data_IF_059427596827
#
_entry.id   IF_059427596827
#
_cell.length_a   1.000
_cell.length_b   1.000
_cell.length_c   1.000
_cell.angle_alpha   90.00
_cell.angle_beta   90.00
_cell.angle_gamma   90.00
#
_symmetry.space_group_name_H-M   'P 1'
#
loop_
_entity.id
_entity.type
_entity.pdbx_description
1 polymer ?
#
# COMPACT_ATOMS: atom_id res chain seq x y z
N UNK A 1 -15.91 9.90 3.39
CA UNK A 1 -15.41 9.72 4.05
C UNK A 1 -13.04 9.77 4.31
N UNK A 2 -12.91 8.93 3.38
CA UNK A 2 -11.77 8.79 2.85
C UNK A 2 -10.75 10.11 2.30
N UNK A 3 -11.58 11.26 1.74
CA UNK A 3 -10.81 12.24 1.33
C UNK A 3 -10.78 13.01 2.46
N UNK A 4 -11.79 13.39 3.47
CA UNK A 4 -11.18 14.20 4.17
C UNK A 4 -10.23 13.59 5.39
N UNK A 5 -10.01 12.34 5.57
CA UNK A 5 -8.58 11.84 6.39
C UNK A 5 -7.10 12.06 4.98
N UNK A 6 -7.46 11.81 4.14
CA UNK A 6 -6.54 12.54 2.69
C UNK A 6 -5.98 13.53 3.08
N UNK A 7 -6.74 14.73 2.89
CA UNK A 7 -6.67 15.85 3.25
C UNK A 7 -5.82 16.48 4.64
N UNK A 8 -6.23 15.69 5.64
CA UNK A 8 -5.74 16.04 6.98
C UNK A 8 -4.48 15.57 6.98
N UNK A 9 -3.98 14.22 6.33
CA UNK A 9 -3.01 13.20 6.17
C UNK A 9 -1.81 14.39 4.87
N UNK A 10 -2.54 15.12 4.24
CA UNK A 10 -1.69 15.81 3.40
C UNK A 10 -1.01 17.12 4.23
N UNK A 11 -1.53 17.92 4.77
CA UNK A 11 -1.03 18.95 6.13
C UNK A 11 -0.49 18.14 7.07
N UNK A 12 -0.54 17.29 7.57
CA UNK A 12 0.69 16.71 8.24
C UNK A 12 2.15 16.38 7.64
N UNK A 13 2.04 15.49 6.42
CA UNK A 13 2.70 15.56 5.69
C UNK A 13 4.00 17.07 4.81
N UNK A 14 2.53 18.28 5.11
CA UNK A 14 3.23 19.32 4.65
C UNK A 14 4.21 20.16 5.95
N UNK A 15 3.93 19.63 7.33
CA UNK A 15 4.66 20.00 7.85
C UNK A 15 5.54 19.17 8.84
N UNK A 16 5.87 18.23 8.16
CA UNK A 16 6.76 16.72 8.92
C UNK A 16 7.70 16.35 7.79
N UNK A 17 9.16 16.25 8.70
CA UNK A 17 9.95 15.23 7.36
C UNK A 17 10.20 14.45 7.59
N UNK A 18 10.16 13.28 6.54
CA UNK A 18 9.84 11.48 6.32
C UNK A 18 11.30 11.47 7.30
N UNK A 19 11.16 10.38 8.35
CA UNK A 19 12.42 10.13 8.87
C UNK A 19 12.47 9.05 8.08
N UNK A 20 13.51 8.15 8.46
CA UNK A 20 14.11 6.57 8.11
C UNK A 20 13.28 5.55 9.24
N UNK A 21 12.43 4.78 8.21
CA UNK A 21 11.34 4.22 8.90
C UNK A 21 10.97 2.95 8.35
N UNK A 22 12.12 2.62 7.68
CA UNK A 22 11.59 1.29 6.58
C UNK A 22 10.38 1.62 5.01
N UNK A 23 9.85 3.13 5.44
CA UNK A 23 9.08 3.42 4.20
C UNK A 23 9.30 4.21 3.41
N UNK A 24 10.02 5.12 3.28
CA UNK A 24 11.56 6.02 2.96
C UNK A 24 11.33 5.58 1.24
N UNK A 25 11.15 4.37 0.86
CA UNK A 25 10.67 3.93 -0.79
C UNK A 25 9.48 3.78 -0.94
N UNK A 26 8.64 4.42 -0.03
CA UNK A 26 7.02 4.39 -0.74
C UNK A 26 6.27 5.69 -0.98
N UNK A 27 5.69 6.13 -1.78
CA UNK A 27 5.53 7.23 -2.70
C UNK A 27 4.51 7.60 -1.96
N UNK A 28 4.61 7.92 -0.09
CA UNK A 28 3.36 8.29 0.87
C UNK A 28 2.33 8.92 0.08
N UNK A 29 2.64 10.26 -0.02
CA UNK A 29 1.79 11.34 -0.51
C UNK A 29 1.26 10.99 -1.94
N UNK A 30 1.61 9.87 -2.71
CA UNK A 30 1.03 9.00 -3.96
C UNK A 30 -0.22 8.58 -3.45
N UNK A 31 0.19 7.38 -2.43
CA UNK A 31 -0.69 6.54 -2.22
C UNK A 31 -1.88 7.21 -1.29
N UNK A 32 -1.93 8.15 -0.74
CA UNK A 32 -2.67 9.32 0.25
C UNK A 32 -3.38 9.58 -0.69
N UNK A 33 -3.04 10.47 -2.15
CA UNK A 33 -3.80 11.03 -3.04
C UNK A 33 -4.66 9.41 -3.75
N UNK A 34 -4.28 8.66 -3.58
CA UNK A 34 -5.17 7.45 -4.65
C UNK A 34 -6.16 7.03 -3.46
N UNK A 35 -5.63 6.69 -2.14
CA UNK A 35 -6.60 6.88 -1.21
C UNK A 35 -7.45 7.72 -1.04
N UNK A 36 -7.62 8.72 -1.34
CA UNK A 36 -8.40 9.65 -1.57
C UNK A 36 -10.05 9.77 -2.25
N UNK A 37 -9.19 9.11 -3.64
CA UNK A 37 -9.99 9.02 -5.01
C UNK A 37 -10.90 7.65 -4.17
N UNK A 38 -10.86 6.46 -3.63
CA UNK A 38 -11.36 5.46 -2.45
C UNK A 38 -11.48 3.87 -3.80
N UNK A 39 -10.61 3.93 -4.43
CA UNK A 39 -10.57 2.98 -5.34
C UNK A 39 -9.33 1.97 -4.64
N UNK A 40 -8.60 1.93 -3.75
CA UNK A 40 -7.97 1.12 -3.48
C UNK A 40 -7.14 1.59 -1.49
N UNK A 41 -7.66 0.87 -1.12
CA UNK A 41 -6.76 1.15 0.95
C UNK A 41 -5.31 1.28 0.88
N UNK A 42 -5.67 2.31 1.86
CA UNK A 42 -3.97 2.78 1.96
C UNK A 42 -3.01 1.54 2.33
N UNK A 43 -3.21 0.89 3.50
CA UNK A 43 -2.12 -0.26 3.99
C UNK A 43 -1.67 -1.15 2.58
N UNK A 44 -3.20 -1.46 1.80
CA UNK A 44 -2.66 -2.29 0.71
C UNK A 44 -1.36 -1.61 -0.34
N UNK A 45 -1.76 -0.60 -0.36
CA UNK A 45 -0.88 -0.03 -1.56
C UNK A 45 0.90 0.28 -0.88
N UNK A 46 0.69 0.88 0.73
CA UNK A 46 1.88 0.52 1.53
C UNK A 46 2.58 -1.10 1.25
N UNK A 47 1.59 -1.75 1.61
CA UNK A 47 2.38 -3.20 1.59
C UNK A 47 2.89 -3.46 0.23
N UNK A 48 2.02 -3.00 -1.07
CA UNK A 48 2.40 -3.66 -2.32
C UNK A 48 4.12 -3.21 -2.51
N UNK A 49 3.81 -1.58 -2.46
CA UNK A 49 5.26 -1.11 -3.15
C UNK A 49 6.31 -1.64 -1.95
N UNK A 50 6.49 -1.49 -0.90
CA UNK A 50 7.54 -2.18 0.50
C UNK A 50 7.54 -3.72 -0.65
N UNK A 51 6.48 -4.51 -0.83
CA UNK A 51 7.50 -5.43 -1.01
C UNK A 51 7.68 -5.87 -2.62
N UNK A 52 7.12 -4.72 -3.32
CA UNK A 52 7.73 -4.69 -4.89
C UNK A 52 9.23 -4.22 -4.68
N UNK A 53 9.33 -2.75 -4.23
CA UNK A 53 10.65 -2.33 -3.77
C UNK A 53 11.54 -2.91 -3.61
N UNK A 54 11.55 -4.23 -2.13
CA UNK A 54 12.34 -4.68 -1.32
C UNK A 54 12.19 -6.19 -1.95
N UNK A 55 11.80 -6.21 -2.74
CA UNK A 55 11.94 -7.63 -3.36
C UNK A 55 11.45 -8.99 -2.38
N UNK A 56 10.33 -8.71 -1.50
CA UNK A 56 9.94 -9.55 -0.36
C UNK A 56 8.63 -10.16 -0.98
N UNK A 57 8.12 -11.14 -0.40
CA UNK A 57 7.13 -12.18 -0.38
C UNK A 57 6.27 -11.92 0.86
N UNK A 58 4.92 -11.61 -0.15
CA UNK A 58 3.69 -11.14 0.87
C UNK A 58 3.02 -12.49 1.20
N UNK A 59 3.23 -12.77 2.51
CA UNK A 59 2.10 -13.43 2.95
C UNK A 59 1.02 -12.97 3.24
N UNK A 60 -0.15 -13.90 2.46
CA UNK A 60 -1.56 -12.86 2.71
C UNK A 60 -2.70 -13.79 2.12
N UNK A 61 -3.97 -14.00 2.84
CA UNK A 61 -5.23 -14.79 2.21
C UNK A 61 -5.71 -13.67 1.25
N UNK A 62 -5.36 -12.48 1.83
CA UNK A 62 -6.44 -11.32 1.40
C UNK A 62 -6.81 -11.55 -0.46
N UNK A 63 -7.73 -11.41 -0.42
CA UNK A 63 -7.86 -11.33 -2.37
C UNK A 63 -7.55 -10.39 -3.07
N UNK A 64 -7.48 -9.29 -2.23
CA UNK A 64 -7.62 -7.67 -2.60
C UNK A 64 -5.91 -7.72 -3.22
N UNK A 65 -5.30 -8.34 -3.01
CA UNK A 65 -4.25 -7.88 -3.26
C UNK A 65 -3.73 -9.29 -5.30
N UNK A 66 -4.73 -9.66 -5.47
CA UNK A 66 -4.91 -10.16 -6.62
C UNK A 66 -4.39 -9.36 -7.75
N UNK A 67 -3.22 -9.72 -8.53
CA UNK A 67 -3.48 -8.96 -10.05
C UNK A 67 -1.50 -8.05 -9.69
N UNK A 68 -1.44 -7.51 -8.16
CA UNK A 68 -0.47 -6.61 -7.74
C UNK A 68 1.24 -7.02 -8.09
N UNK A 69 1.21 -7.89 -9.34
CA UNK A 69 2.59 -8.40 -9.61
C UNK A 69 3.40 -8.69 -8.27
N UNK A 70 3.01 -9.18 -7.08
CA UNK A 70 3.37 -9.55 -6.20
C UNK A 70 3.89 -10.98 -6.23
N UNK A 71 4.69 -11.45 -5.18
CA UNK A 71 4.79 -13.17 -5.04
C UNK A 71 4.40 -13.22 -3.66
N UNK A 72 3.29 -14.05 -3.69
CA UNK A 72 2.63 -14.17 -2.97
C UNK A 72 2.16 -15.74 -2.03
N UNK A 73 2.83 -15.85 -0.61
CA UNK A 73 2.26 -16.79 -0.38
C UNK A 73 1.60 -16.90 0.72
N UNK A 74 0.74 -18.07 -0.06
CA UNK A 74 -0.64 -18.10 0.28
C UNK A 74 -1.56 -19.96 0.33
N UNK A 75 -2.42 -20.00 1.44
CA UNK A 75 -2.97 -21.21 1.25
C UNK A 75 -4.44 -20.72 0.68
N UNK A 76 -4.67 -19.83 0.34
CA UNK A 76 -5.91 -19.27 -0.22
C UNK A 76 -6.00 -19.43 -1.76
N UNK A 77 -6.93 -20.55 -2.36
CA UNK A 77 -6.69 -21.21 -3.17
C UNK A 77 -6.84 -20.00 -4.77
N UNK A 78 -7.93 -18.97 -4.30
CA UNK A 78 -8.61 -17.51 -5.51
C UNK A 78 -7.26 -17.19 -5.93
N UNK A 79 -5.94 -17.13 -4.68
CA UNK A 79 -4.84 -15.93 -5.34
C UNK A 79 -3.38 -17.13 -6.17
N UNK A 80 -3.81 -18.39 -6.23
CA UNK A 80 -2.76 -19.48 -6.79
C UNK A 80 -3.38 -19.56 -7.89
N UNK A 81 -2.22 -19.55 -9.40
CA UNK A 81 -2.76 -19.59 -10.31
C UNK A 81 -3.30 -20.94 -10.71
N UNK A 82 -4.11 -21.64 -11.74
CA UNK A 82 -5.13 -22.62 -12.38
C UNK A 82 -3.28 -23.78 -12.80
#
# INVERSE_FOLDING_TARGET
MAAKIARKAEKILDKCDLTESGLTSVNLRGIVREYAAGESDFNDQVLAELCKTKELILVTHDTDFSGDNLTILTANRRLLPE
#
